data_IF_308005074745
#
_entry.id   IF_308005074745
#
_cell.length_a   1.000
_cell.length_b   1.000
_cell.length_c   1.000
_cell.angle_alpha   90.00
_cell.angle_beta   90.00
_cell.angle_gamma   90.00
#
_symmetry.space_group_name_H-M   'P 1'
#
loop_
_entity.id
_entity.type
_entity.pdbx_description
1 polymer ?
#
# COMPACT_ATOMS: atom_id res chain seq x y z
N UNK A 1 6.70 -1.25 -30.63
CA UNK A 1 7.64 0.12 -31.07
C UNK A 1 7.91 0.38 -29.99
N UNK A 2 7.40 0.79 -29.05
CA UNK A 2 7.98 1.74 -27.24
C UNK A 2 8.96 1.04 -26.94
N UNK A 3 8.87 -0.10 -26.77
CA UNK A 3 9.71 -1.16 -26.31
C UNK A 3 11.15 -1.57 -26.27
N UNK A 4 11.10 -1.96 -27.87
CA UNK A 4 11.99 -1.39 -28.40
C UNK A 4 12.98 -0.35 -28.38
N UNK A 5 12.22 0.76 -28.69
CA UNK A 5 12.47 1.85 -28.31
C UNK A 5 13.75 2.25 -27.27
N UNK A 6 13.00 2.12 -25.93
CA UNK A 6 13.51 2.24 -24.52
C UNK A 6 14.54 0.84 -24.35
N UNK A 7 14.89 -0.33 -25.18
CA UNK A 7 16.10 -1.55 -25.08
C UNK A 7 17.40 -0.52 -26.00
N UNK A 8 16.66 0.02 -26.87
CA UNK A 8 17.57 0.70 -28.16
C UNK A 8 18.39 2.45 -27.19
N UNK A 9 17.70 2.65 -26.39
CA UNK A 9 18.06 3.94 -25.44
C UNK A 9 19.15 3.34 -24.56
N UNK A 10 18.96 2.29 -23.67
CA UNK A 10 19.56 1.36 -22.84
C UNK A 10 21.05 1.32 -23.18
N UNK A 11 20.89 0.72 -24.31
CA UNK A 11 21.57 0.00 -24.92
C UNK A 11 22.78 1.10 -25.43
N UNK A 12 22.32 1.87 -26.46
CA UNK A 12 23.43 3.48 -26.96
C UNK A 12 24.01 3.63 -25.63
N UNK A 13 23.41 3.88 -24.59
CA UNK A 13 23.70 4.97 -23.28
C UNK A 13 24.91 4.30 -22.55
N UNK A 14 24.71 2.94 -22.79
CA UNK A 14 26.06 2.18 -21.82
C UNK A 14 27.36 2.62 -22.76
N UNK A 15 27.30 2.33 -24.19
CA UNK A 15 29.06 2.89 -24.64
C UNK A 15 29.38 3.78 -24.17
N UNK A 16 28.11 4.82 -24.28
CA UNK A 16 28.65 6.73 -23.59
C UNK A 16 28.78 6.91 -22.29
N UNK A 17 28.68 6.17 -21.35
CA UNK A 17 29.26 6.19 -20.18
C UNK A 17 30.07 5.67 -19.97
N UNK A 18 30.78 4.10 -20.82
CA UNK A 18 32.11 3.43 -20.45
C UNK A 18 32.66 4.32 -20.88
N UNK A 19 32.92 4.66 -22.20
CA UNK A 19 33.81 5.30 -22.93
C UNK A 19 34.07 6.71 -22.43
N UNK A 20 33.12 7.46 -21.94
CA UNK A 20 33.68 9.27 -21.13
C UNK A 20 33.87 8.89 -19.69
N UNK A 21 34.28 7.71 -19.15
CA UNK A 21 34.58 6.75 -17.27
C UNK A 21 33.99 8.11 -17.00
N UNK A 22 32.23 8.31 -16.77
CA UNK A 22 31.78 9.54 -16.24
C UNK A 22 31.66 8.77 -14.94
N UNK A 23 32.34 9.33 -13.89
CA UNK A 23 32.21 9.05 -12.55
C UNK A 23 30.95 9.39 -11.85
N UNK A 24 30.41 8.50 -11.03
CA UNK A 24 29.43 8.91 -10.36
C UNK A 24 29.24 10.48 -9.35
N UNK A 25 28.22 10.62 -9.56
CA UNK A 25 28.52 12.32 -8.73
C UNK A 25 28.42 11.95 -7.12
N UNK A 26 29.00 11.78 -6.64
CA UNK A 26 28.71 11.66 -4.88
C UNK A 26 28.03 12.26 -4.24
N UNK A 27 27.21 13.87 -4.67
CA UNK A 27 26.29 14.33 -4.25
C UNK A 27 24.91 13.36 -4.80
N UNK A 28 24.97 12.86 -6.09
CA UNK A 28 23.79 12.08 -6.40
C UNK A 28 23.36 10.93 -5.82
N UNK A 29 24.89 10.24 -5.30
CA UNK A 29 25.30 9.07 -4.30
C UNK A 29 24.39 9.07 -3.19
N UNK A 30 25.05 10.19 -2.24
CA UNK A 30 24.43 10.62 -1.03
C UNK A 30 22.84 10.65 -0.96
N UNK A 31 22.10 11.52 -2.22
CA UNK A 31 20.79 11.63 -2.35
C UNK A 31 20.17 10.36 -2.70
N UNK A 32 21.04 9.13 -3.36
CA UNK A 32 20.07 8.37 -3.56
C UNK A 32 20.23 7.08 -2.01
N UNK A 33 21.47 7.40 -1.51
CA UNK A 33 21.16 6.69 -0.22
C UNK A 33 20.44 7.42 0.69
N UNK A 34 20.03 8.34 1.01
CA UNK A 34 19.26 9.10 1.76
C UNK A 34 17.61 8.80 1.92
N UNK A 35 17.03 8.64 0.48
CA UNK A 35 16.07 8.16 -0.06
C UNK A 35 15.74 7.10 -0.06
N UNK A 36 16.90 5.90 -0.33
CA UNK A 36 16.73 4.48 0.05
C UNK A 36 16.83 4.12 1.12
N UNK A 37 17.47 4.81 2.27
CA UNK A 37 17.52 4.28 3.66
C UNK A 37 16.47 4.90 4.11
N UNK A 38 15.28 5.52 4.21
CA UNK A 38 13.98 5.77 4.21
C UNK A 38 13.30 4.63 4.45
N UNK A 39 13.44 4.18 2.74
CA UNK A 39 12.52 3.49 2.39
C UNK A 39 12.47 1.93 3.19
N UNK A 40 14.06 1.96 2.95
CA UNK A 40 14.74 0.23 3.77
C UNK A 40 13.92 0.43 5.20
N UNK A 41 14.04 1.46 6.22
CA UNK A 41 13.29 1.56 7.25
C UNK A 41 12.15 1.33 6.93
N UNK A 42 11.25 2.18 6.25
CA UNK A 42 9.65 2.33 6.68
C UNK A 42 9.50 0.51 5.89
N UNK A 43 10.34 -0.30 4.83
CA UNK A 43 9.90 -1.77 4.90
C UNK A 43 10.23 -2.64 5.76
N UNK A 44 11.28 -2.51 6.54
CA UNK A 44 11.92 -3.18 7.51
C UNK A 44 10.42 -3.08 9.24
N UNK A 45 10.31 -1.91 9.32
CA UNK A 45 8.91 -1.45 10.32
C UNK A 45 7.81 -2.54 9.66
N UNK A 46 7.50 -2.61 8.32
CA UNK A 46 6.29 -2.87 7.60
C UNK A 46 6.50 -4.33 7.97
N UNK A 47 7.06 -4.55 7.83
CA UNK A 47 7.55 -6.49 8.02
C UNK A 47 7.60 -7.04 9.46
N UNK A 48 8.05 -6.30 10.09
CA UNK A 48 7.81 -6.75 11.44
C UNK A 48 6.33 -6.66 12.06
N UNK A 49 5.47 -5.56 11.45
CA UNK A 49 4.11 -5.21 11.50
C UNK A 49 3.39 -6.12 11.61
N UNK A 50 3.84 -6.64 9.91
CA UNK A 50 2.87 -7.75 9.32
C UNK A 50 3.59 -9.19 10.21
N UNK A 51 4.67 -9.55 10.76
CA UNK A 51 5.07 -10.40 11.25
C UNK A 51 4.10 -10.48 12.28
N UNK A 52 4.05 -9.66 13.57
CA UNK A 52 4.03 -9.50 15.21
C UNK A 52 2.10 -10.20 14.43
N UNK A 53 1.16 -9.49 13.41
CA UNK A 53 -0.34 -9.85 12.80
C UNK A 53 -0.29 -11.45 12.89
N UNK A 54 0.81 -12.04 12.22
CA UNK A 54 1.11 -13.28 11.66
C UNK A 54 1.19 -14.04 12.85
N UNK A 55 2.06 -13.92 13.90
CA UNK A 55 2.43 -14.09 15.64
C UNK A 55 1.01 -14.68 15.69
N UNK A 56 0.06 -13.23 16.40
CA UNK A 56 -0.68 -13.16 16.80
C UNK A 56 -1.93 -14.28 16.19
N UNK A 57 -2.15 -14.05 14.67
CA UNK A 57 -2.95 -14.57 14.53
C UNK A 57 -2.78 -16.44 14.19
N UNK A 58 -1.59 -17.09 14.26
CA UNK A 58 -1.11 -18.50 14.69
C UNK A 58 -1.59 -18.72 16.46
N UNK A 59 -1.27 -17.81 17.04
CA UNK A 59 -1.59 -18.20 18.48
C UNK A 59 -3.18 -18.27 18.93
N UNK A 60 -3.89 -17.42 18.06
CA UNK A 60 -5.34 -18.53 17.75
C UNK A 60 -6.03 -19.84 17.04
N UNK A 61 -4.58 -20.72 16.89
CA UNK A 61 -4.52 -22.09 16.47
C UNK A 61 -4.90 -22.00 14.90
N UNK A 62 -4.69 -23.16 14.09
CA UNK A 62 -3.99 -23.63 13.12
C UNK A 62 -5.05 -23.45 11.85
N UNK A 63 -6.67 -23.18 12.04
CA UNK A 63 -7.44 -22.84 11.54
C UNK A 63 -7.89 -21.78 11.47
N UNK A 64 -7.51 -20.72 12.24
CA UNK A 64 -7.42 -19.21 12.26
C UNK A 64 -6.38 -19.06 11.29
N UNK A 65 -5.09 -19.06 11.55
CA UNK A 65 -3.77 -18.99 10.82
C UNK A 65 -3.69 -19.39 9.43
N UNK A 66 -4.91 -20.11 8.69
CA UNK A 66 -5.20 -20.85 7.85
C UNK A 66 -5.94 -20.31 6.77
N UNK A 67 -7.21 -19.37 7.55
CA UNK A 67 -7.66 -18.76 7.14
C UNK A 67 -7.78 -17.03 6.75
N UNK A 68 -6.73 -17.03 7.62
CA UNK A 68 -5.75 -15.45 7.72
C UNK A 68 -4.75 -15.35 6.60
N UNK A 69 -4.09 -16.58 6.56
CA UNK A 69 -3.03 -16.46 5.12
C UNK A 69 -4.08 -16.27 3.65
N UNK A 70 -5.23 -16.94 4.15
CA UNK A 70 -6.31 -16.68 2.41
C UNK A 70 -6.35 -15.46 2.86
N UNK A 71 -6.93 -14.80 3.80
CA UNK A 71 -7.42 -13.61 3.63
C UNK A 71 -6.34 -12.36 3.45
N UNK A 72 -4.72 -12.49 3.73
CA UNK A 72 -4.22 -11.93 3.22
C UNK A 72 -3.34 -12.22 1.67
N UNK A 73 -3.37 -13.53 1.01
CA UNK A 73 -3.51 -13.55 -0.58
C UNK A 73 -4.83 -12.64 -1.20
N UNK A 74 -6.17 -12.57 -0.82
CA UNK A 74 -7.26 -12.10 -1.05
C UNK A 74 -7.16 -10.38 -0.88
N UNK A 75 -6.60 -10.11 -0.14
CA UNK A 75 -6.12 -8.65 0.34
C UNK A 75 -5.03 -8.67 -0.69
N UNK A 76 -3.95 -9.27 -0.97
CA UNK A 76 -2.87 -9.11 -1.63
C UNK A 76 -3.28 -8.60 -3.22
N UNK A 77 -4.30 -9.24 -3.78
CA UNK A 77 -4.86 -8.82 -5.07
C UNK A 77 -5.60 -7.25 -4.91
N UNK A 78 -5.99 -6.90 -3.91
CA UNK A 78 -6.23 -5.35 -3.85
C UNK A 78 -5.22 -4.76 -3.99
N UNK A 79 -4.30 -4.95 -3.46
CA UNK A 79 -3.39 -4.11 -3.08
C UNK A 79 -2.65 -4.11 -4.68
N UNK A 80 -2.25 -4.81 -5.74
CA UNK A 80 -2.16 -4.64 -6.68
C UNK A 80 -2.82 -4.30 -7.93
N UNK A 81 -4.17 -3.40 -7.61
CA UNK A 81 -5.04 -2.97 -8.43
C UNK A 81 -4.53 -1.30 -7.82
N UNK A 82 -4.31 -1.22 -6.46
CA UNK A 82 -3.93 -0.14 -5.92
C UNK A 82 -2.33 0.25 -6.20
N UNK A 83 -1.24 -0.04 -6.21
CA UNK A 83 -0.01 -0.03 -6.56
C UNK A 83 0.18 0.39 -8.15
N UNK A 84 -0.74 -0.29 -9.39
CA UNK A 84 -1.31 0.34 -10.46
C UNK A 84 -1.32 1.69 -10.41
N UNK A 85 -2.19 2.13 -10.24
CA UNK A 85 -3.02 3.85 -9.71
C UNK A 85 -2.21 4.40 -8.77
N UNK A 86 -0.87 4.06 -7.94
CA UNK A 86 -0.50 4.74 -7.26
C UNK A 86 1.19 5.03 -7.99
N UNK A 87 1.46 3.89 -8.85
CA UNK A 87 3.03 4.33 -9.91
C UNK A 87 1.93 5.14 -10.99
N UNK A 88 0.84 5.20 -11.04
CA UNK A 88 0.41 6.19 -12.39
C UNK A 88 0.26 7.24 -11.36
N UNK A 89 0.06 7.56 -10.35
CA UNK A 89 -0.35 8.93 -9.76
C UNK A 89 1.34 9.41 -9.66
N UNK A 90 1.97 8.39 -9.24
CA UNK A 90 3.35 9.03 -8.97
C UNK A 90 3.71 9.71 -10.47
N UNK A 91 3.80 9.32 -11.42
CA UNK A 91 3.82 9.90 -12.76
C UNK A 91 3.60 11.12 -13.31
N UNK A 92 2.40 10.94 -12.93
CA UNK A 92 1.26 12.19 -13.51
C UNK A 92 1.76 13.53 -12.52
N UNK A 93 1.26 13.47 -11.18
CA UNK A 93 1.88 14.49 -10.60
C UNK A 93 3.17 14.92 -10.61
N UNK A 94 4.72 13.97 -10.29
CA UNK A 94 5.38 14.77 -10.13
C UNK A 94 6.47 15.28 -11.88
N UNK A 95 5.75 14.70 -13.06
CA UNK A 95 5.66 15.21 -14.45
C UNK A 95 5.17 16.71 -13.83
N UNK A 96 3.87 16.73 -13.47
CA UNK A 96 2.70 18.04 -13.66
C UNK A 96 3.66 19.02 -12.61
N UNK A 97 4.19 18.53 -11.42
CA UNK A 97 4.88 19.91 -10.83
C UNK A 97 6.50 19.77 -11.90
N UNK A 98 6.67 19.37 -12.33
CA UNK A 98 8.15 19.42 -12.90
C UNK A 98 7.71 20.65 -13.99
N UNK A 99 6.58 20.61 -14.44
CA UNK A 99 6.11 21.40 -15.28
C UNK A 99 5.74 22.71 -15.20
N UNK A 100 5.61 23.14 -13.71
CA UNK A 100 5.65 24.11 -12.73
C UNK A 100 3.69 24.22 -12.74
N UNK A 101 3.08 23.44 -12.86
CA UNK A 101 1.42 23.01 -13.20
C UNK A 101 0.37 22.51 -11.94
N UNK A 102 0.65 22.78 -10.98
CA UNK A 102 -0.04 22.28 -9.79
C UNK A 102 -1.66 21.79 -9.99
N UNK A 103 -2.23 22.86 -10.46
CA UNK A 103 -3.78 22.67 -10.52
C UNK A 103 -3.75 21.42 -11.24
N UNK A 104 -3.21 21.26 -12.35
CA UNK A 104 -2.93 20.07 -13.08
C UNK A 104 -2.64 18.87 -12.15
N UNK A 105 -1.91 18.81 -10.85
CA UNK A 105 -1.29 17.96 -10.48
C UNK A 105 -2.93 17.45 -9.33
N UNK A 106 -3.41 18.21 -9.14
CA UNK A 106 -4.49 18.01 -8.15
C UNK A 106 -5.65 16.85 -8.90
N UNK A 107 -5.51 17.37 -10.47
CA UNK A 107 -6.68 16.99 -10.84
C UNK A 107 -6.63 15.66 -11.86
N UNK A 108 -5.18 15.37 -11.81
CA UNK A 108 -4.65 13.70 -11.58
C UNK A 108 -5.21 13.26 -10.60
N UNK A 109 -4.64 13.63 -9.39
CA UNK A 109 -4.73 12.86 -8.14
C UNK A 109 -6.41 12.70 -7.55
N UNK A 110 -6.82 13.60 -8.07
CA UNK A 110 -8.52 13.65 -8.38
C UNK A 110 -9.00 12.59 -8.85
N UNK A 111 -9.01 12.63 -10.20
CA UNK A 111 -8.72 11.66 -11.40
C UNK A 111 -8.70 10.39 -10.83
N UNK A 112 -7.52 10.29 -10.73
CA UNK A 112 -6.66 8.58 -9.65
C UNK A 112 -7.75 8.16 -8.77
N UNK A 113 -7.94 9.07 -7.99
CA UNK A 113 -9.08 8.67 -6.85
C UNK A 113 -10.65 8.14 -7.15
N UNK A 114 -11.03 8.69 -8.08
CA UNK A 114 -12.37 8.45 -8.55
C UNK A 114 -12.25 7.18 -9.29
N UNK A 115 -10.83 6.59 -10.38
CA UNK A 115 -11.29 5.32 -10.84
C UNK A 115 -10.85 4.38 -9.44
N UNK A 116 -9.90 5.01 -8.96
CA UNK A 116 -9.61 3.97 -7.38
C UNK A 116 -10.95 3.70 -6.62
N UNK A 117 -11.75 4.68 -6.81
CA UNK A 117 -13.15 4.11 -5.82
C UNK A 117 -14.04 3.68 -6.68
N UNK A 118 -14.22 3.58 -7.84
CA UNK A 118 -14.62 3.03 -8.85
C UNK A 118 -13.82 1.32 -8.59
N UNK A 119 -12.93 0.52 -9.03
CA UNK A 119 -12.27 -0.33 -8.54
C UNK A 119 -12.53 -1.00 -6.76
N UNK A 120 -12.23 -0.34 -6.17
CA UNK A 120 -12.85 -0.43 -4.92
C UNK A 120 -14.41 -1.36 -4.55
N UNK A 121 -15.04 0.23 -5.24
CA UNK A 121 -16.43 -0.75 -5.23
C UNK A 121 -16.75 -1.95 -6.06
N UNK A 122 -16.13 -2.08 -6.73
CA UNK A 122 -16.28 -3.51 -7.88
C UNK A 122 -15.41 -4.70 -7.05
N UNK A 123 -14.21 -4.30 -6.76
CA UNK A 123 -13.66 -5.37 -5.58
C UNK A 123 -14.59 -5.51 -4.52
N UNK A 124 -14.85 -5.13 -3.89
CA UNK A 124 -15.95 -4.99 -2.75
C UNK A 124 -17.40 -6.04 -3.15
N UNK A 125 -17.92 -5.67 -4.28
CA UNK A 125 -19.02 -6.48 -5.00
C UNK A 125 -18.31 -7.94 -4.71
N UNK A 126 -17.32 -7.56 -5.43
CA UNK A 126 -17.13 -9.41 -5.64
C UNK A 126 -16.33 -10.24 -4.45
N UNK A 127 -15.91 -9.31 -3.48
CA UNK A 127 -15.85 -10.03 -2.42
C UNK A 127 -17.09 -10.84 -1.43
N UNK A 128 -17.84 -9.50 -1.35
CA UNK A 128 -18.96 -9.77 -0.69
C UNK A 128 -20.00 -10.89 -1.02
N UNK A 129 -19.66 -11.27 -2.48
CA UNK A 129 -21.08 -12.15 -3.56
C UNK A 129 -20.10 -13.63 -3.76
N UNK A 130 -19.01 -13.22 -3.24
CA UNK A 130 -17.54 -14.36 -4.01
C UNK A 130 -17.05 -14.83 -2.57
N UNK A 131 -17.89 -14.30 -1.28
CA UNK A 131 -16.64 -14.80 0.14
C UNK A 131 -16.35 -16.65 0.15
N UNK A 132 -17.33 -16.67 0.13
CA UNK A 132 -17.76 -18.07 -0.11
C UNK A 132 -17.06 -19.03 -1.02
N UNK A 133 -17.20 -18.58 -1.93
CA UNK A 133 -16.33 -19.02 -3.28
C UNK A 133 -15.01 -19.34 -3.39
N UNK A 134 -14.50 -18.06 -3.19
CA UNK A 134 -13.29 -17.77 -2.78
C UNK A 134 -12.99 -18.75 -1.67
N UNK A 135 -12.89 -18.41 -0.65
CA UNK A 135 -12.80 -19.48 0.54
C UNK A 135 -12.32 -21.16 0.27
N UNK A 136 -13.92 -21.61 -0.74
CA UNK A 136 -13.88 -23.02 -1.45
C UNK A 136 -12.93 -23.33 -2.42
N UNK A 137 -12.28 -22.37 -2.99
CA UNK A 137 -11.04 -22.82 -3.67
C UNK A 137 -9.50 -23.00 -3.01
N UNK A 138 -9.29 -22.94 -1.91
CA UNK A 138 -8.55 -23.19 -0.58
C UNK A 138 -8.97 -24.40 0.26
N UNK A 139 -9.67 -24.60 0.38
CA UNK A 139 -10.53 -24.91 1.87
C UNK A 139 -11.79 -26.10 1.57
N UNK A 140 -11.54 -27.30 1.45
CA UNK A 140 -12.95 -28.13 2.03
C UNK A 140 -13.94 -28.57 3.02
N UNK A 141 -13.47 -28.14 4.10
CA UNK A 141 -13.40 -27.62 6.01
C UNK A 141 -14.74 -26.73 5.51
N UNK A 142 -15.58 -26.60 5.99
CA UNK A 142 -16.54 -25.86 6.17
C UNK A 142 -16.83 -24.69 7.40
N UNK A 143 -15.45 -25.46 8.74
CA UNK A 143 -15.41 -24.92 9.57
C UNK A 143 -13.91 -23.64 9.56
N UNK A 144 -13.22 -24.24 8.58
CA UNK A 144 -12.23 -23.24 8.30
C UNK A 144 -12.71 -21.84 7.46
N UNK A 145 -13.60 -22.58 6.72
CA UNK A 145 -14.81 -21.76 5.57
C UNK A 145 -15.64 -20.80 6.28
N UNK A 146 -16.10 -21.28 7.08
CA UNK A 146 -16.76 -20.08 8.25
C UNK A 146 -16.32 -18.98 8.95
N UNK A 147 -14.76 -19.26 9.58
CA UNK A 147 -13.79 -18.20 9.91
C UNK A 147 -13.02 -17.51 8.60
N UNK A 148 -12.99 -17.70 8.16
CA UNK A 148 -12.80 -17.09 6.46
C UNK A 148 -13.78 -16.16 6.00
N UNK A 149 -15.06 -16.35 6.15
CA UNK A 149 -16.35 -15.25 5.87
C UNK A 149 -15.85 -14.56 6.58
N UNK A 150 -16.19 -14.56 7.82
CA UNK A 150 -16.16 -13.62 8.85
C UNK A 150 -14.99 -12.63 8.98
N UNK A 151 -13.67 -13.21 8.09
CA UNK A 151 -12.66 -12.38 7.68
C UNK A 151 -12.41 -11.75 6.58
N UNK A 152 -13.73 -12.31 5.92
CA UNK A 152 -14.00 -11.25 4.50
C UNK A 152 -15.50 -10.47 4.81
N UNK A 153 -15.34 -10.10 5.88
CA UNK A 153 -16.38 -9.30 6.23
C UNK A 153 -15.71 -7.81 6.72
N UNK A 154 -14.61 -8.45 7.12
CA UNK A 154 -13.56 -7.27 7.84
C UNK A 154 -12.66 -6.68 6.78
N UNK A 155 -12.39 -7.47 5.82
CA UNK A 155 -12.17 -7.09 4.40
C UNK A 155 -12.23 -6.29 3.50
N UNK A 156 -14.00 -6.41 3.67
CA UNK A 156 -14.94 -5.26 2.47
C UNK A 156 -13.92 -3.78 2.94
N UNK A 157 -14.71 -3.34 4.16
CA UNK A 157 -13.87 -2.46 4.93
C UNK A 157 -12.96 -1.84 4.45
N UNK A 158 -11.76 -3.19 4.89
CA UNK A 158 -10.16 -3.12 4.49
C UNK A 158 -10.13 -2.54 3.30
N UNK A 159 -10.75 -2.98 2.02
CA UNK A 159 -10.46 -2.60 1.03
C UNK A 159 -10.49 -1.62 0.34
N UNK A 160 -11.21 -0.70 0.86
CA UNK A 160 -12.47 0.63 0.91
C UNK A 160 -10.87 1.32 1.00
N UNK A 161 -10.45 1.75 2.28
CA UNK A 161 -9.55 2.18 2.77
C UNK A 161 -8.21 2.20 2.03
N UNK A 162 -8.05 0.61 2.22
CA UNK A 162 -6.54 0.57 1.27
C UNK A 162 -6.31 0.92 0.20
N UNK A 163 -7.41 0.97 -0.87
CA UNK A 163 -7.30 1.81 -2.61
C UNK A 163 -6.89 3.02 -2.49
N UNK A 164 -7.74 3.90 -1.76
CA UNK A 164 -7.74 5.32 -1.44
C UNK A 164 -6.32 5.87 -0.80
N UNK A 165 -6.00 5.02 0.34
CA UNK A 165 -4.58 5.66 1.00
C UNK A 165 -3.16 5.51 0.14
N UNK A 166 -3.29 4.52 -0.80
CA UNK A 166 -2.49 4.08 -1.77
C UNK A 166 -2.28 4.82 -2.69
N UNK A 167 -3.37 5.46 -2.65
CA UNK A 167 -3.29 6.55 -4.61
C UNK A 167 -2.76 7.78 -3.78
N UNK A 168 -3.63 7.84 -2.50
CA UNK A 168 -3.09 9.78 -1.78
C UNK A 168 -1.87 9.38 -1.41
N UNK A 169 -0.88 8.10 -1.01
CA UNK A 169 0.15 8.03 -0.81
C UNK A 169 1.22 8.08 -2.10
N UNK A 170 0.83 7.66 -3.38
CA UNK A 170 1.67 7.67 -4.55
C UNK A 170 1.48 9.07 -5.14
N UNK A 171 0.50 9.69 -4.61
CA UNK A 171 -0.05 11.25 -4.95
C UNK A 171 1.21 12.13 -4.22
N UNK A 172 1.40 12.02 -3.06
CA UNK A 172 2.42 12.47 -2.11
C UNK A 172 3.93 12.57 -2.52
N UNK A 173 4.26 10.97 -2.58
CA UNK A 173 5.19 10.56 -2.91
C UNK A 173 5.98 11.20 -4.69
N UNK A 174 4.46 10.84 -5.28
CA UNK A 174 5.20 11.91 -6.69
C UNK A 174 5.71 13.56 -6.66
N UNK A 175 4.63 13.95 -5.43
CA UNK A 175 5.36 15.06 -5.06
C UNK A 175 6.61 15.70 -4.16
N UNK A 176 7.43 14.18 -4.18
CA UNK A 176 8.14 14.41 -3.33
C UNK A 176 7.87 13.85 -1.83
N UNK A 177 7.17 14.31 -0.94
CA UNK A 177 6.55 13.99 0.24
C UNK A 177 6.64 12.74 0.84
N UNK A 178 7.87 12.34 0.37
CA UNK A 178 8.40 10.45 0.70
C UNK A 178 8.53 10.08 2.33
N UNK A 179 8.70 11.10 2.96
CA UNK A 179 9.44 11.11 4.45
C UNK A 179 7.80 11.13 5.22
N UNK A 180 7.04 12.03 4.80
CA UNK A 180 5.82 12.43 5.82
C UNK A 180 4.95 10.66 5.25
N UNK A 181 5.15 10.24 4.19
CA UNK A 181 4.31 8.72 4.15
C UNK A 181 5.12 7.32 4.45
N UNK A 182 6.28 7.69 4.45
CA UNK A 182 7.16 6.65 5.26
C UNK A 182 6.58 6.43 6.70
N UNK A 183 6.75 7.29 7.74
CA UNK A 183 6.78 7.61 8.73
C UNK A 183 4.92 7.34 9.33
N UNK A 184 3.83 8.09 8.63
CA UNK A 184 2.57 7.42 8.49
C UNK A 184 2.49 6.09 8.77
N UNK A 185 3.04 5.41 7.48
CA UNK A 185 2.71 3.69 7.09
C UNK A 185 3.66 3.01 8.13
N UNK A 186 4.89 4.05 8.79
CA UNK A 186 6.14 3.05 10.21
C UNK A 186 4.93 3.09 11.04
N UNK A 187 4.43 4.10 11.14
CA UNK A 187 3.68 3.88 12.53
C UNK A 187 2.39 3.34 12.65
N UNK A 188 1.90 3.35 11.47
CA UNK A 188 -0.19 2.62 11.26
C UNK A 188 0.52 1.43 11.43
N UNK A 189 1.16 0.28 10.61
CA UNK A 189 1.42 -0.43 10.82
C UNK A 189 2.15 -1.26 12.01
N UNK A 190 3.20 -0.05 12.49
CA UNK A 190 3.88 -1.29 13.62
C UNK A 190 3.38 -0.82 14.70
N UNK A 191 2.74 0.40 14.77
CA UNK A 191 1.91 0.47 16.46
C UNK A 191 0.37 0.56 16.21
N UNK A 192 0.03 0.82 15.53
CA UNK A 192 -1.88 1.18 15.47
C UNK A 192 -2.53 -0.24 15.30
N UNK A 193 -1.97 -0.78 14.02
CA UNK A 193 -2.10 -2.11 13.51
C UNK A 193 -1.76 -3.26 14.99
N UNK A 194 -0.67 -3.42 15.48
CA UNK A 194 0.22 -4.13 16.34
C UNK A 194 -1.02 -3.65 17.97
N UNK A 195 -1.47 -2.82 18.07
CA UNK A 195 -1.54 -2.33 19.54
C UNK A 195 -3.39 -2.68 19.39
N UNK A 196 -4.09 -2.15 18.48
CA UNK A 196 -5.37 -2.33 18.00
C UNK A 196 -5.45 -3.77 17.63
N UNK A 197 -4.92 -4.79 17.04
CA UNK A 197 -4.89 -6.31 16.77
C UNK A 197 -4.44 -6.84 18.12
N UNK A 198 -3.92 -6.77 19.26
CA UNK A 198 -3.78 -7.00 20.36
C UNK A 198 -5.01 -7.11 21.29
N UNK A 199 -5.48 -5.41 21.64
CA UNK A 199 -6.54 -5.08 22.10
C UNK A 199 -7.90 -5.99 21.51
N UNK A 200 -7.81 -5.73 20.38
CA UNK A 200 -9.40 -6.81 19.93
C UNK A 200 -9.08 -7.80 20.13
N UNK A 201 -8.40 -8.49 19.23
CA UNK A 201 -8.12 -9.59 19.52
C UNK A 201 -8.10 -11.09 20.39
N UNK A 202 -6.93 -10.32 21.25
CA UNK A 202 -6.81 -10.67 22.81
C UNK A 202 -7.54 -10.19 24.14
N UNK A 203 -7.50 -8.86 24.41
CA UNK A 203 -8.02 -8.28 25.74
C UNK A 203 -9.30 -8.07 25.60
N UNK A 204 -10.14 -8.16 24.33
CA UNK A 204 -11.26 -8.02 24.33
C UNK A 204 -11.93 -9.50 23.74
N UNK A 205 -11.32 -10.58 23.97
CA UNK A 205 -11.53 -11.73 23.16
C UNK A 205 -11.95 -11.73 21.61
N UNK A 206 -12.21 -11.10 20.80
CA UNK A 206 -12.31 -10.88 19.40
C UNK A 206 -11.85 -12.07 18.92
N UNK A 207 -10.61 -12.98 19.20
CA UNK A 207 -10.13 -13.62 18.48
C UNK A 207 -9.46 -13.63 16.70
N UNK A 208 -9.69 -14.16 16.27
CA UNK A 208 -8.98 -13.63 14.73
C UNK A 208 -9.64 -12.53 14.10
N UNK A 209 -11.02 -12.28 14.14
CA UNK A 209 -11.91 -11.30 13.86
C UNK A 209 -11.19 -9.83 14.67
N UNK A 210 -11.08 -10.12 15.93
CA UNK A 210 -10.53 -8.71 16.55
C UNK A 210 -8.75 -8.96 15.72
N UNK A 211 -8.23 -9.44 15.72
CA UNK A 211 -6.71 -9.22 15.24
C UNK A 211 -7.29 -8.03 13.20
N UNK A 212 -7.93 -8.77 12.75
CA UNK A 212 -8.21 -7.91 11.44
C UNK A 212 -8.79 -7.03 11.66
N UNK A 213 -9.48 -6.14 12.86
CA UNK A 213 -9.75 -5.22 13.02
C UNK A 213 -8.69 -4.16 13.61
N UNK A 214 -7.77 -4.64 13.84
CA UNK A 214 -6.59 -3.71 13.49
C UNK A 214 -6.07 -3.61 12.13
N UNK A 215 -5.96 -4.64 11.60
CA UNK A 215 -5.41 -4.29 9.64
C UNK A 215 -6.59 -3.55 9.39
N UNK A 216 -8.04 -3.13 9.63
CA UNK A 216 -8.72 -2.28 9.30
C UNK A 216 -8.24 -1.04 9.82
N UNK A 217 -7.85 -0.57 11.31
CA UNK A 217 -7.54 0.44 11.85
C UNK A 217 -6.52 1.04 11.46
N UNK A 218 -5.78 0.16 11.03
CA UNK A 218 -3.95 0.87 10.14
C UNK A 218 -4.37 0.87 9.05
N UNK A 219 -5.28 0.53 7.89
CA UNK A 219 -5.29 1.23 6.75
C UNK A 219 -6.75 2.64 6.90
N UNK A 220 -7.54 2.79 7.98
CA UNK A 220 -7.87 3.77 7.84
C UNK A 220 -7.37 4.97 8.38
N UNK A 221 -6.50 4.50 9.46
CA UNK A 221 -5.05 5.80 10.18
C UNK A 221 -4.21 6.17 8.89
N UNK A 222 -3.90 5.13 8.21
CA UNK A 222 -3.16 5.59 6.74
C UNK A 222 -3.92 6.84 5.96
N UNK A 223 -5.36 5.93 5.52
CA UNK A 223 -6.25 6.85 4.66
C UNK A 223 -6.10 8.16 5.05
N UNK A 224 -6.86 8.47 6.73
CA UNK A 224 -6.91 9.79 6.82
C UNK A 224 -5.59 10.85 7.41
N UNK A 225 -4.26 9.97 7.45
CA UNK A 225 -3.22 10.96 7.07
C UNK A 225 -2.73 11.32 6.30
N UNK A 226 -2.53 10.74 5.06
CA UNK A 226 -2.49 10.68 3.20
C UNK A 226 -3.63 11.58 3.17
N UNK A 227 -4.78 11.65 3.45
CA UNK A 227 -5.92 12.81 3.04
C UNK A 227 -5.61 14.19 3.22
N UNK A 228 -5.76 14.08 4.95
CA UNK A 228 -5.16 14.84 5.58
C UNK A 228 -4.17 15.87 4.55
N UNK A 229 -3.23 15.36 5.00
CA UNK A 229 -2.02 15.78 3.81
C UNK A 229 -2.16 16.54 2.91
N UNK A 230 -2.68 15.55 1.64
CA UNK A 230 -3.05 16.05 0.57
C UNK A 230 -3.90 17.20 -0.17
N UNK A 231 -5.03 17.32 1.42
CA UNK A 231 -6.17 18.25 1.52
C UNK A 231 -5.25 19.65 1.66
N UNK A 232 -4.28 19.16 2.82
CA UNK A 232 -3.93 20.76 3.53
C UNK A 232 -2.86 21.21 2.20
N UNK A 233 -2.22 21.08 0.82
CA UNK A 233 -1.63 21.63 0.09
C UNK A 233 -0.18 21.71 0.04
N UNK A 234 0.04 21.31 1.22
CA UNK A 234 1.87 21.91 1.66
C UNK A 234 2.16 20.60 0.91
N UNK A 235 2.56 19.76 0.36
CA UNK A 235 3.39 19.19 -0.96
C UNK A 235 2.97 19.55 -1.99
N UNK A 236 2.72 20.83 -2.74
CA UNK A 236 3.24 21.46 -3.56
C UNK A 236 4.20 22.99 -3.72
N UNK A 237 5.06 22.80 -2.30
CA UNK A 237 5.88 23.74 -2.19
C UNK A 237 6.36 22.84 -1.38
N UNK A 238 6.91 21.60 -2.06
CA UNK A 238 8.10 21.05 -1.61
C UNK A 238 8.92 21.11 -3.17
N UNK A 239 10.10 21.38 -2.56
CA UNK A 239 11.48 21.83 -3.65
C UNK A 239 11.91 20.10 -3.64
N UNK A 240 11.83 19.94 -4.96
CA UNK A 240 12.22 18.63 -5.17
C UNK A 240 13.85 18.61 -6.02
#
# INVERSE_FOLDING_TARGET
VRSRRQRQMCIRDRPYIINKKIKPASKAFIDLIKVGYSVFFEQVLMRIGFMLTAIMAANQGTDAMAAHQVGMNIMSLSFAFGDGLQATAVALIGRSLGEKKPELAKEYGRTCRLIGAFIAVFLVAVYFFGARGLYRLFFTEEHIIAIGINIMHVIIFVVIFQICQVIYTGCLRGAGDTLYTAIASMISVTFIRTIVSYLCGYALGGGIIGIWLGVLADQMSRFILATVRFKQGKWINIKI
#
